data_IF_431801280576
#
_entry.id   IF_431801280576
#
_cell.length_a   1.000
_cell.length_b   1.000
_cell.length_c   1.000
_cell.angle_alpha   90.00
_cell.angle_beta   90.00
_cell.angle_gamma   90.00
#
_symmetry.space_group_name_H-M   'P 1'
#
loop_
_entity.id
_entity.type
_entity.pdbx_description
1 polymer ?
#
# COMPACT_ATOMS: atom_id res chain seq x y z
N UNK A 1 14.23 -14.67 15.05
CA UNK A 1 13.82 -13.43 15.16
C UNK A 1 14.61 -12.68 14.56
N UNK A 2 14.32 -11.74 13.79
CA UNK A 2 14.92 -11.01 12.93
C UNK A 2 15.20 -9.41 13.86
N UNK A 3 16.34 -9.49 14.15
CA UNK A 3 16.32 -7.86 15.00
C UNK A 3 16.02 -6.72 14.26
N UNK A 4 15.13 -5.73 13.96
CA UNK A 4 15.22 -4.56 14.00
C UNK A 4 15.90 -3.98 12.60
N UNK A 5 15.08 -4.04 11.83
CA UNK A 5 15.10 -2.65 10.42
C UNK A 5 16.04 -1.37 10.65
N UNK A 6 16.17 -0.86 12.09
CA UNK A 6 16.08 0.19 12.39
C UNK A 6 17.77 0.72 12.52
N UNK A 7 18.81 0.61 11.62
CA UNK A 7 19.74 1.48 11.35
C UNK A 7 20.48 0.93 10.19
N UNK A 8 19.66 0.15 9.20
CA UNK A 8 20.98 -0.09 7.53
C UNK A 8 20.26 -0.25 6.50
N UNK A 9 18.80 -0.21 6.45
CA UNK A 9 17.93 0.05 5.34
C UNK A 9 17.94 1.24 4.65
N UNK A 10 17.73 2.37 5.39
CA UNK A 10 17.47 3.86 4.38
C UNK A 10 18.67 3.95 3.43
N UNK A 11 19.96 3.57 3.31
CA UNK A 11 20.38 3.48 2.63
C UNK A 11 21.04 2.57 1.06
N UNK A 12 20.48 1.41 1.82
CA UNK A 12 20.58 0.35 1.14
C UNK A 12 19.97 0.19 -0.20
N UNK A 13 18.70 0.89 -0.52
CA UNK A 13 17.66 0.66 -1.60
C UNK A 13 18.73 2.34 -1.97
N UNK A 14 19.50 2.93 -2.08
CA UNK A 14 20.32 4.21 -2.61
C UNK A 14 21.38 3.58 -3.56
N UNK A 15 21.98 1.88 -3.02
CA UNK A 15 22.90 1.24 -3.59
C UNK A 15 22.00 0.73 -4.89
N UNK A 16 21.24 0.68 -4.65
CA UNK A 16 20.71 -0.24 -5.38
C UNK A 16 19.93 0.38 -6.92
N UNK A 17 20.24 1.27 -7.28
CA UNK A 17 19.59 2.43 -8.66
C UNK A 17 18.92 1.61 -9.74
N UNK A 18 19.24 0.31 -9.85
CA UNK A 18 18.50 -0.34 -11.32
C UNK A 18 17.27 -1.11 -10.51
N UNK A 19 16.74 -0.80 -8.94
CA UNK A 19 15.59 -1.94 -8.53
C UNK A 19 14.99 -1.76 -9.00
N UNK A 20 14.18 -2.77 -10.00
CA UNK A 20 12.56 -2.92 -10.30
C UNK A 20 11.82 -3.36 -9.75
N UNK A 21 12.15 -4.07 -8.98
CA UNK A 21 11.20 -5.01 -8.40
C UNK A 21 11.65 -5.22 -6.73
N UNK A 22 10.94 -4.89 -5.77
CA UNK A 22 11.23 -5.03 -4.29
C UNK A 22 10.22 -6.05 -3.50
N UNK A 23 10.52 -6.97 -2.99
CA UNK A 23 9.68 -8.15 -2.25
C UNK A 23 10.26 -8.38 -0.55
N UNK A 24 9.71 -8.09 0.16
CA UNK A 24 10.13 -7.71 1.61
C UNK A 24 8.92 -8.81 2.25
N UNK A 25 7.56 -9.04 1.66
CA UNK A 25 6.92 -10.16 1.70
C UNK A 25 6.98 -11.20 3.06
N UNK A 26 5.92 -11.57 4.06
CA UNK A 26 6.39 -12.17 4.92
C UNK A 26 7.43 -12.16 5.63
N UNK A 27 8.21 -10.93 5.95
CA UNK A 27 9.13 -10.30 6.71
C UNK A 27 8.91 -9.86 8.13
N UNK A 28 8.16 -10.09 9.08
CA UNK A 28 7.58 -9.12 10.22
C UNK A 28 8.52 -8.21 10.49
N UNK A 29 8.48 -6.90 10.54
CA UNK A 29 8.85 -6.14 11.41
C UNK A 29 8.55 -5.67 12.65
N UNK A 30 8.71 -5.45 13.65
CA UNK A 30 8.51 -4.69 15.18
C UNK A 30 8.16 -3.12 14.89
N UNK A 31 8.57 -2.41 13.85
CA UNK A 31 8.57 -1.02 13.82
C UNK A 31 9.47 -1.16 12.38
N UNK A 32 8.77 -0.14 11.48
CA UNK A 32 9.30 0.77 10.45
C UNK A 32 9.74 1.80 11.01
N UNK A 33 10.94 2.37 10.10
CA UNK A 33 11.57 3.19 9.97
C UNK A 33 10.38 4.57 9.07
N UNK A 34 9.52 5.90 9.18
CA UNK A 34 9.31 6.63 8.11
C UNK A 34 10.26 7.18 7.19
N UNK A 35 11.36 6.45 7.14
CA UNK A 35 12.18 6.74 6.20
C UNK A 35 13.27 5.10 5.02
N UNK A 36 12.67 4.69 5.93
CA UNK A 36 13.01 3.41 5.31
C UNK A 36 12.88 3.26 3.77
N UNK A 37 11.90 4.03 3.03
CA UNK A 37 12.23 3.59 1.66
C UNK A 37 12.89 4.44 0.90
N UNK A 38 13.50 5.65 1.56
CA UNK A 38 14.26 6.78 1.35
C UNK A 38 15.65 6.47 0.31
N UNK A 39 15.17 6.71 -0.74
CA UNK A 39 16.43 6.19 -1.75
C UNK A 39 15.82 5.24 -2.72
N UNK A 40 14.58 4.53 -2.52
CA UNK A 40 14.17 3.76 -3.71
C UNK A 40 14.21 4.55 -5.44
N UNK A 41 14.71 2.89 -5.58
CA UNK A 41 14.97 3.46 -7.15
C UNK A 41 13.50 4.03 -7.90
N UNK A 42 13.83 5.18 -8.64
CA UNK A 42 12.46 6.08 -9.44
C UNK A 42 12.51 5.08 -10.42
N UNK A 43 12.85 3.86 -10.83
CA UNK A 43 11.93 3.38 -12.15
C UNK A 43 11.78 1.92 -11.27
N UNK A 44 10.97 1.91 -9.88
CA UNK A 44 10.79 0.92 -9.04
C UNK A 44 9.56 0.71 -10.13
N UNK A 45 8.85 -0.34 -9.87
CA UNK A 45 7.45 -0.75 -10.98
C UNK A 45 6.63 -1.68 -10.15
N UNK A 46 7.50 -2.74 -9.07
CA UNK A 46 6.39 -3.61 -8.49
C UNK A 46 7.19 -3.72 -6.82
N UNK A 47 6.08 -3.17 -5.90
CA UNK A 47 6.68 -3.20 -4.37
C UNK A 47 5.58 -4.12 -3.89
N UNK A 48 6.34 -5.71 -3.07
CA UNK A 48 5.61 -6.48 -2.13
C UNK A 48 6.13 -5.94 -0.91
N UNK A 49 5.18 -5.65 0.14
CA UNK A 49 5.31 -5.32 1.90
C UNK A 49 3.74 -6.36 2.33
N UNK A 50 3.73 -7.28 1.62
CA UNK A 50 2.64 -7.75 2.41
C UNK A 50 2.97 -9.04 3.66
N UNK A 51 2.30 -8.98 4.73
CA UNK A 51 2.29 -9.58 5.94
C UNK A 51 3.95 -9.26 6.43
N UNK A 52 4.16 -7.73 6.25
CA UNK A 52 5.53 -7.35 7.28
C UNK A 52 4.74 -6.50 8.56
N UNK A 53 3.51 -6.76 8.66
CA UNK A 53 3.17 -6.05 10.31
C UNK A 53 2.39 -4.41 10.29
N UNK A 54 2.83 -4.13 9.02
CA UNK A 54 2.07 -2.46 8.46
C UNK A 54 0.83 -2.45 9.23
N UNK A 55 1.12 -1.24 10.54
CA UNK A 55 -0.29 -0.31 10.91
C UNK A 55 -0.29 0.96 10.30
N UNK A 56 0.02 1.38 9.55
CA UNK A 56 0.09 2.35 8.67
C UNK A 56 0.50 2.49 7.28
N UNK A 57 0.15 2.95 6.50
CA UNK A 57 0.50 3.22 4.89
C UNK A 57 2.64 3.59 4.92
N UNK A 58 3.16 2.43 4.48
CA UNK A 58 4.51 3.29 4.18
C UNK A 58 4.53 4.59 3.77
N UNK A 59 5.49 5.73 4.22
CA UNK A 59 5.79 6.67 3.30
C UNK A 59 7.18 5.86 2.18
N UNK A 60 6.22 6.00 0.82
CA UNK A 60 6.53 5.41 -0.01
C UNK A 60 6.71 6.87 -1.44
N UNK A 61 7.69 7.17 -2.30
CA UNK A 61 7.64 7.98 -3.26
C UNK A 61 8.15 7.32 -4.15
N UNK A 62 7.23 6.93 -5.75
CA UNK A 62 7.79 6.69 -6.54
C UNK A 62 6.73 6.97 -8.16
N UNK A 63 7.42 7.77 -8.52
CA UNK A 63 6.44 8.04 -10.29
C UNK A 63 6.14 6.87 -11.34
N UNK A 64 6.88 5.66 -10.98
CA UNK A 64 6.90 4.86 -12.02
C UNK A 64 6.34 3.27 -11.58
N UNK A 65 5.75 3.03 -10.11
CA UNK A 65 5.45 2.26 -9.37
C UNK A 65 4.18 1.89 -10.05
N UNK A 66 4.20 0.25 -10.57
CA UNK A 66 2.53 0.33 -11.26
C UNK A 66 1.50 -1.03 -10.20
N UNK A 67 2.48 -1.79 -9.38
CA UNK A 67 1.83 -2.59 -8.40
C UNK A 67 2.73 -2.36 -6.91
N UNK A 68 1.56 -2.25 -6.04
CA UNK A 68 1.95 -2.24 -4.79
C UNK A 68 0.92 -3.19 -3.96
N UNK A 69 1.72 -3.88 -3.26
CA UNK A 69 0.83 -5.28 -3.01
C UNK A 69 1.01 -4.62 -1.02
N UNK A 70 0.21 -4.27 -0.33
CA UNK A 70 0.09 -4.05 1.16
C UNK A 70 -0.82 -5.02 1.86
N UNK A 71 -0.96 -6.39 1.20
CA UNK A 71 -2.00 -7.16 1.46
C UNK A 71 -1.58 -8.19 3.35
N UNK A 72 -2.55 -8.36 3.61
CA UNK A 72 -2.39 -9.11 5.25
C UNK A 72 -1.46 -8.20 6.12
N UNK A 73 -1.77 -6.93 6.06
CA UNK A 73 -1.07 -6.01 7.36
C UNK A 73 -2.68 -5.85 8.14
N UNK A 74 -1.94 -4.79 9.37
CA UNK A 74 -2.83 -4.06 10.57
C UNK A 74 -3.14 -3.20 9.89
N UNK A 75 -3.12 -2.60 8.83
CA UNK A 75 -3.95 -0.79 8.24
C UNK A 75 -5.34 -0.83 8.67
N UNK A 76 -5.45 0.47 9.47
CA UNK A 76 -6.96 0.38 10.08
C UNK A 76 -7.60 1.56 9.05
N UNK A 77 -6.60 2.82 9.08
CA UNK A 77 -6.74 3.64 8.27
C UNK A 77 -6.12 4.24 7.25
N UNK A 78 -6.58 5.24 6.28
CA UNK A 78 -6.03 5.81 5.01
C UNK A 78 -6.16 7.56 5.35
N UNK A 79 -5.32 7.80 5.40
CA UNK A 79 -5.42 8.95 5.54
C UNK A 79 -5.21 10.18 3.96
N UNK A 80 -5.59 10.55 3.34
CA UNK A 80 -5.01 10.93 2.13
C UNK A 80 -4.09 12.40 2.58
N UNK A 81 -4.09 12.88 3.82
CA UNK A 81 -2.65 13.45 3.56
C UNK A 81 -1.56 13.15 3.72
N UNK A 82 -1.66 11.75 4.32
CA UNK A 82 -0.27 10.78 4.62
C UNK A 82 -0.05 10.36 2.78
N UNK A 83 -0.63 10.08 2.64
CA UNK A 83 -0.54 9.37 1.05
C UNK A 83 0.34 10.47 -0.06
N UNK A 84 1.43 9.86 -0.90
CA UNK A 84 2.32 9.98 -1.70
C UNK A 84 1.46 10.05 -2.86
N UNK A 85 1.87 11.08 -4.18
CA UNK A 85 1.38 10.38 -5.32
C UNK A 85 1.77 9.47 -6.13
N UNK A 86 0.97 8.24 -6.35
CA UNK A 86 1.40 7.41 -7.27
C UNK A 86 1.21 7.27 -8.44
N UNK A 87 1.76 8.18 -10.14
CA UNK A 87 0.79 8.63 -10.94
C UNK A 87 0.97 7.78 -11.87
N UNK A 88 1.70 6.24 -11.90
CA UNK A 88 1.61 5.63 -12.51
C UNK A 88 1.06 4.04 -11.88
N UNK A 89 0.09 4.03 -10.60
CA UNK A 89 0.11 2.96 -10.21
C UNK A 89 -1.41 2.15 -10.88
N UNK A 90 -1.28 0.92 -11.10
CA UNK A 90 -2.36 0.32 -11.66
C UNK A 90 -2.98 -0.71 -11.03
N UNK A 91 -2.34 -1.11 -9.57
CA UNK A 91 -2.57 -2.39 -8.92
C UNK A 91 -2.15 -1.72 -7.23
N UNK A 92 -3.26 -1.97 -6.61
CA UNK A 92 -3.40 -1.74 -5.25
C UNK A 92 -4.07 -2.87 -4.74
N UNK A 93 -3.46 -3.82 -3.86
CA UNK A 93 -3.99 -4.80 -2.94
C UNK A 93 -3.58 -4.41 -1.09
N UNK A 94 -4.44 -4.10 -0.83
CA UNK A 94 -5.08 -3.47 0.38
C UNK A 94 -5.64 -5.36 1.39
N UNK A 95 -5.66 -6.05 0.86
CA UNK A 95 -6.92 -7.85 1.03
C UNK A 95 -5.98 -7.78 2.61
N UNK A 96 -7.30 -8.34 3.46
CA UNK A 96 -6.72 -8.97 4.64
C UNK A 96 -6.07 -7.90 5.89
N UNK A 97 -6.41 -6.52 5.47
CA UNK A 97 -6.44 -5.64 6.46
C UNK A 97 -6.90 -4.99 7.76
N UNK A 98 -6.99 -4.19 8.71
CA UNK A 98 -7.98 -3.82 9.59
C UNK A 98 -9.21 -2.80 9.06
N UNK A 99 -8.97 -2.40 7.57
CA UNK A 99 -10.09 -0.82 6.93
C UNK A 99 -11.25 -0.90 7.35
N UNK A 100 -11.87 0.37 7.98
CA UNK A 100 -12.89 0.18 8.23
C UNK A 100 -13.52 1.31 7.11
N UNK A 101 -13.00 2.11 6.52
CA UNK A 101 -13.39 3.62 5.71
C UNK A 101 -12.14 3.46 5.07
N UNK A 102 -12.59 3.80 3.44
CA UNK A 102 -11.84 4.31 2.67
C UNK A 102 -12.31 5.91 2.16
N UNK A 103 -10.95 7.41 2.43
CA UNK A 103 -11.64 8.39 1.84
C UNK A 103 -11.40 8.34 0.56
N UNK A 104 -12.60 8.68 -0.21
CA UNK A 104 -12.34 8.58 -1.96
C UNK A 104 -11.17 9.56 -2.57
N UNK A 105 -10.80 10.26 -1.70
CA UNK A 105 -9.61 11.83 -1.89
C UNK A 105 -8.53 10.56 -1.82
N UNK A 106 -8.13 9.28 -1.79
CA UNK A 106 -7.19 8.99 -2.25
C UNK A 106 -7.10 8.47 -3.33
N UNK A 107 -7.76 8.27 -4.37
CA UNK A 107 -7.72 7.99 -5.63
C UNK A 107 -7.45 9.45 -6.56
N UNK A 108 -7.35 10.49 -5.54
CA UNK A 108 -7.09 11.85 -6.71
C UNK A 108 -5.26 11.29 -6.43
N UNK A 109 -4.92 10.78 -5.64
CA UNK A 109 -3.41 10.49 -5.50
C UNK A 109 -2.54 9.21 -6.58
N UNK A 110 -3.44 8.70 -7.52
CA UNK A 110 -3.11 7.04 -7.83
C UNK A 110 -4.31 7.34 -9.08
N UNK A 111 -4.49 8.62 -10.25
CA UNK A 111 -4.73 8.70 -11.45
C UNK A 111 -5.21 7.63 -12.22
N UNK A 112 -4.00 6.59 -12.28
CA UNK A 112 -4.16 5.48 -13.40
C UNK A 112 -4.72 4.32 -12.53
N UNK A 113 -5.19 4.37 -11.25
CA UNK A 113 -5.65 2.93 -10.91
C UNK A 113 -6.72 2.57 -11.28
N UNK A 114 -6.51 0.87 -11.50
CA UNK A 114 -7.80 0.55 -12.53
C UNK A 114 -7.95 -1.07 -11.43
N UNK A 115 -7.14 -1.60 -10.60
CA UNK A 115 -7.71 -2.64 -9.69
C UNK A 115 -7.36 -2.01 -8.47
N UNK A 116 -8.12 -2.62 -7.38
CA UNK A 116 -8.22 -1.70 -6.43
C UNK A 116 -8.80 -3.47 -5.39
N UNK A 117 -8.04 -3.74 -4.47
CA UNK A 117 -8.45 -5.37 -4.11
C UNK A 117 -8.39 -4.63 -2.43
N UNK A 118 -10.03 -4.61 -1.53
CA UNK A 118 -9.55 -4.27 -0.15
C UNK A 118 -10.59 -5.47 0.20
N UNK A 119 -10.83 -6.81 -0.24
CA UNK A 119 -11.18 -7.87 0.26
C UNK A 119 -10.60 -7.90 1.54
N UNK A 120 -11.47 -9.08 3.00
CA UNK A 120 -11.14 -9.30 4.04
C UNK A 120 -10.11 -8.04 4.71
N UNK A 121 -11.19 -6.75 4.73
CA UNK A 121 -11.65 -5.55 5.91
C UNK A 121 -12.41 -5.63 6.39
N UNK A 122 -12.00 -4.92 7.32
CA UNK A 122 -13.22 -4.74 8.68
C UNK A 122 -13.59 -5.86 9.73
N UNK A 123 -13.63 -4.94 10.79
CA UNK A 123 -14.19 -5.96 11.84
C UNK A 123 -15.65 -6.26 11.64
N UNK A 124 -16.49 -6.85 11.19
CA UNK A 124 -17.27 -7.55 11.71
C UNK A 124 -18.89 -6.94 11.30
N UNK A 125 -19.04 -5.31 10.94
CA UNK A 125 -20.11 -4.66 10.89
C UNK A 125 -19.82 -3.86 9.33
N UNK A 126 -20.06 -4.60 8.18
CA UNK A 126 -21.70 -4.55 7.03
C UNK A 126 -21.66 -3.08 6.38
N UNK A 127 -20.83 -1.92 6.63
CA UNK A 127 -21.12 -0.62 6.32
C UNK A 127 -19.44 0.05 6.14
N UNK A 128 -19.25 -0.64 4.69
CA UNK A 128 -18.16 0.36 3.92
C UNK A 128 -19.25 1.26 3.55
N UNK A 129 -19.14 2.58 4.40
CA UNK A 129 -19.63 4.01 3.61
C UNK A 129 -18.88 4.38 2.40
N UNK A 130 -19.01 4.00 1.21
CA UNK A 130 -18.39 4.03 -0.07
C UNK A 130 -18.74 5.02 -0.61
N UNK A 131 -18.90 6.49 -0.36
CA UNK A 131 -19.35 7.76 -1.03
C UNK A 131 -18.12 7.11 -2.49
N UNK A 132 -18.69 5.99 -3.14
CA UNK A 132 -17.34 5.83 -4.46
C UNK A 132 -18.46 6.10 -5.58
N UNK A 133 -19.66 7.37 -5.09
CA UNK A 133 -20.69 7.68 -6.47
C UNK A 133 -19.97 8.74 -7.25
N UNK A 134 -19.08 8.97 -6.91
CA UNK A 134 -17.82 9.68 -7.62
C UNK A 134 -16.62 9.19 -8.94
N UNK A 135 -16.98 7.92 -8.37
CA UNK A 135 -15.25 7.50 -8.90
C UNK A 135 -16.10 7.08 -10.39
N UNK A 136 -14.97 6.86 -10.93
CA UNK A 136 -14.62 6.51 -12.43
C UNK A 136 -15.43 4.65 -12.78
N UNK A 137 -16.06 4.39 -13.38
CA UNK A 137 -16.45 3.21 -13.31
C UNK A 137 -15.35 2.16 -14.05
N UNK A 138 -14.31 2.55 -14.33
CA UNK A 138 -13.60 1.49 -14.60
C UNK A 138 -12.04 0.93 -13.39
N UNK A 139 -11.98 1.37 -12.14
CA UNK A 139 -11.75 0.89 -11.34
C UNK A 139 -12.50 -1.13 -11.03
N UNK A 140 -11.93 -1.59 -11.26
CA UNK A 140 -12.33 -3.10 -10.64
C UNK A 140 -11.94 -2.91 -8.89
N UNK A 141 -13.18 -2.83 -8.43
CA UNK A 141 -13.00 -2.89 -6.79
C UNK A 141 -13.35 -4.69 -6.67
N UNK A 142 -12.36 -5.31 -5.95
CA UNK A 142 -12.83 -6.81 -5.09
C UNK A 142 -12.90 -6.29 -3.18
N UNK A 143 -13.94 -6.99 -3.14
CA UNK A 143 -14.75 -6.78 -1.90
C UNK A 143 -14.89 -8.38 -1.47
N UNK A 144 -15.57 -8.36 0.07
CA UNK A 144 -15.60 -9.62 0.58
C UNK A 144 -17.28 -10.27 -0.36
N UNK A 145 -17.13 -11.57 -1.02
CA UNK A 145 -18.46 -12.17 -1.56
C UNK A 145 -18.85 -12.90 -0.58
N UNK A 146 -19.56 -12.00 0.76
CA UNK A 146 -20.51 -12.72 1.54
C UNK A 146 -21.75 -12.20 1.11
N UNK A 147 -22.41 -12.93 0.26
CA UNK A 147 -24.11 -12.82 0.89
C UNK A 147 -24.63 -13.71 1.90
#
# INVERSE_FOLDING_TARGET
>A
MVQNIGIGITEVFSLLPKLKHLDLSGNPVNSWSPHTFMGLSQIITKIDLSNVGLFSLPRLRSSSLEYLNLSNNFIYEIDPKEIEIFPSLLTLDLSGNRIVEINAQIFEKMPELKVLNISDNGNNSGIFNYDISDFDFQILIFFNSGF
#
